data_IF_432468490494
#
_entry.id   IF_432468490494
#
_cell.length_a   1.000
_cell.length_b   1.000
_cell.length_c   1.000
_cell.angle_alpha   90.00
_cell.angle_beta   90.00
_cell.angle_gamma   90.00
#
_symmetry.space_group_name_H-M   'P 1'
#
loop_
_entity.id
_entity.type
_entity.pdbx_description
1 polymer ?
#
# COMPACT_ATOMS: atom_id res chain seq x y z
N UNK A 1 0.97 -15.42 -6.83
CA UNK A 1 1.49 -13.91 -7.29
C UNK A 1 3.12 -14.32 -7.75
N UNK A 2 3.70 -15.63 -6.56
CA UNK A 2 4.96 -16.04 -6.38
C UNK A 2 5.37 -16.39 -7.70
N UNK A 3 4.38 -17.67 -8.02
CA UNK A 3 4.34 -18.10 -9.63
C UNK A 3 4.75 -17.41 -10.89
N UNK A 4 4.08 -16.00 -10.97
CA UNK A 4 3.64 -15.19 -12.04
C UNK A 4 5.35 -14.27 -11.77
N UNK A 5 5.93 -14.15 -10.21
CA UNK A 5 7.06 -13.41 -10.26
C UNK A 5 8.68 -14.28 -11.19
N UNK A 6 8.25 -15.56 -10.27
CA UNK A 6 9.26 -16.69 -11.06
C UNK A 6 9.01 -16.59 -12.45
N UNK A 7 7.70 -16.45 -13.46
CA UNK A 7 7.93 -17.28 -14.43
C UNK A 7 8.41 -15.84 -15.45
N UNK A 8 8.27 -14.34 -15.32
CA UNK A 8 8.61 -13.84 -15.42
C UNK A 8 10.19 -12.80 -15.32
N UNK A 9 10.77 -13.62 -14.56
CA UNK A 9 12.18 -13.64 -14.06
C UNK A 9 13.27 -14.46 -15.02
N UNK A 10 14.22 -13.78 -15.04
CA UNK A 10 15.31 -14.70 -15.58
C UNK A 10 15.65 -15.63 -14.32
N UNK A 11 16.18 -15.08 -13.76
CA UNK A 11 16.23 -15.53 -12.37
C UNK A 11 15.74 -15.38 -10.70
N UNK A 12 15.23 -16.28 -10.18
CA UNK A 12 14.54 -16.50 -9.08
C UNK A 12 15.28 -16.61 -7.97
N UNK A 13 15.09 -16.68 -7.03
CA UNK A 13 16.11 -16.70 -5.76
C UNK A 13 15.23 -17.01 -4.16
N UNK A 14 14.39 -17.91 -4.07
CA UNK A 14 14.23 -17.83 -2.41
C UNK A 14 14.95 -18.01 -1.38
N UNK A 15 14.97 -16.72 -0.46
CA UNK A 15 15.83 -16.20 0.52
C UNK A 15 15.48 -16.60 1.79
N UNK A 16 14.11 -17.20 2.05
CA UNK A 16 13.84 -17.47 3.38
C UNK A 16 14.34 -17.98 4.28
N UNK A 17 15.30 -18.91 3.48
CA UNK A 17 16.54 -20.29 4.49
C UNK A 17 17.36 -19.57 4.41
N UNK A 18 17.88 -18.35 4.32
CA UNK A 18 19.37 -17.71 3.90
C UNK A 18 19.33 -17.04 5.41
N UNK A 19 20.74 -17.15 5.46
CA UNK A 19 21.29 -15.44 6.56
C UNK A 19 21.55 -14.59 5.73
N UNK A 20 21.23 -13.61 6.55
CA UNK A 20 21.69 -12.22 5.70
C UNK A 20 23.36 -12.10 4.78
N UNK A 21 24.16 -12.93 5.60
CA UNK A 21 25.79 -12.94 5.02
C UNK A 21 25.33 -13.56 4.01
N UNK A 22 24.59 -14.50 3.52
CA UNK A 22 24.38 -15.61 2.28
C UNK A 22 23.81 -14.61 1.55
N UNK A 23 22.93 -14.32 1.96
CA UNK A 23 22.13 -13.31 0.86
C UNK A 23 22.77 -11.93 0.10
N UNK A 24 23.61 -11.56 1.37
CA UNK A 24 24.77 -10.20 0.42
C UNK A 24 25.94 -11.40 -0.59
N UNK A 25 26.13 -12.45 -0.20
CA UNK A 25 27.02 -13.02 -1.01
C UNK A 25 26.80 -13.54 -2.43
N UNK A 26 25.70 -13.56 -2.15
CA UNK A 26 24.45 -14.38 -3.33
C UNK A 26 24.70 -13.47 -4.58
N UNK A 27 23.74 -11.80 -3.59
CA UNK A 27 23.64 -10.72 -4.41
C UNK A 27 25.14 -10.32 -4.70
N UNK A 28 25.99 -9.96 -4.53
CA UNK A 28 27.28 -9.50 -5.06
C UNK A 28 27.68 -10.48 -5.91
N UNK A 29 28.09 -11.93 -5.78
CA UNK A 29 28.27 -12.59 -6.46
C UNK A 29 27.38 -12.15 -8.72
N UNK A 30 26.25 -11.77 -8.55
CA UNK A 30 25.61 -11.22 -9.22
C UNK A 30 26.16 -10.02 -10.13
N UNK A 31 27.10 -9.34 -10.00
CA UNK A 31 27.13 -7.78 -9.72
C UNK A 31 26.26 -7.10 -10.38
N UNK A 32 25.28 -6.63 -10.06
CA UNK A 32 24.32 -6.06 -10.04
C UNK A 32 24.56 -4.43 -10.55
N UNK A 33 23.59 -3.85 -11.33
CA UNK A 33 23.86 -2.52 -11.55
C UNK A 33 22.79 -1.87 -11.07
N UNK A 34 21.77 -2.30 -10.72
CA UNK A 34 20.69 -1.77 -9.70
C UNK A 34 20.01 -2.59 -9.03
N UNK A 35 19.84 -2.56 -7.75
CA UNK A 35 19.08 -3.10 -7.20
C UNK A 35 17.41 -2.15 -6.57
N UNK A 36 16.29 -2.55 -6.71
CA UNK A 36 15.42 -2.28 -5.98
C UNK A 36 14.67 -2.73 -4.71
N UNK A 37 14.74 -1.87 -3.93
CA UNK A 37 13.73 -2.53 -2.96
C UNK A 37 12.31 -2.39 -2.82
N UNK A 38 11.72 -3.26 -3.49
CA UNK A 38 9.83 -2.96 -3.60
C UNK A 38 9.28 -2.91 -2.16
N UNK A 39 9.83 -2.93 -0.97
CA UNK A 39 9.32 -2.88 0.20
C UNK A 39 9.48 -2.14 1.25
N UNK A 40 10.91 -1.33 1.28
CA UNK A 40 11.02 -0.14 2.34
C UNK A 40 10.89 -0.70 3.52
N UNK A 41 10.06 0.41 4.64
CA UNK A 41 10.02 0.19 5.87
C UNK A 41 8.32 -0.61 5.64
N UNK A 42 8.21 -1.84 5.51
CA UNK A 42 7.06 -2.37 5.43
C UNK A 42 7.33 -3.54 6.61
N UNK A 43 5.97 -4.44 6.69
CA UNK A 43 6.05 -5.42 7.54
C UNK A 43 7.20 -6.59 6.70
N UNK A 44 8.22 -7.23 7.02
CA UNK A 44 8.74 -8.45 6.86
C UNK A 44 9.93 -7.72 5.32
N UNK A 45 10.12 -6.51 5.84
CA UNK A 45 10.93 -6.03 5.06
C UNK A 45 12.42 -6.64 4.72
N UNK A 46 13.47 -6.35 3.93
CA UNK A 46 14.79 -6.94 3.90
C UNK A 46 15.95 -5.57 3.78
N UNK A 47 15.24 -4.60 3.70
CA UNK A 47 15.50 -2.84 3.84
C UNK A 47 16.91 -2.46 4.64
N UNK A 48 17.05 -3.33 5.40
CA UNK A 48 18.90 -3.62 6.11
C UNK A 48 19.99 -4.13 4.80
N UNK A 49 19.64 -5.29 4.07
CA UNK A 49 20.37 -5.47 2.89
C UNK A 49 21.36 -4.52 2.12
N UNK A 50 20.37 -3.38 2.28
CA UNK A 50 20.48 -2.16 0.91
C UNK A 50 21.88 -0.99 2.07
N UNK A 51 21.70 -1.28 3.00
CA UNK A 51 23.38 -0.87 3.72
C UNK A 51 24.50 -1.56 3.09
N UNK A 52 24.65 -2.29 2.80
CA UNK A 52 25.99 -3.03 1.50
C UNK A 52 26.06 -2.27 0.47
N UNK A 53 27.05 -2.61 0.10
CA UNK A 53 27.25 -2.42 -1.33
C UNK A 53 26.91 -3.43 -2.39
N UNK A 54 25.64 -3.56 -2.16
CA UNK A 54 24.86 -4.76 -2.76
C UNK A 54 25.02 -4.45 -4.51
N UNK A 55 25.14 -3.36 -4.83
CA UNK A 55 25.05 -2.58 -6.40
C UNK A 55 25.62 -1.60 -6.68
N UNK A 56 25.73 -0.80 -7.84
CA UNK A 56 26.12 0.38 -8.60
C UNK A 56 25.35 1.33 -7.83
N UNK A 57 23.45 0.78 -7.89
CA UNK A 57 22.30 2.12 -8.16
C UNK A 57 21.28 1.17 -7.17
N UNK A 58 20.90 2.00 -5.91
CA UNK A 58 20.04 1.64 -4.95
C UNK A 58 18.41 2.35 -5.16
N UNK A 59 17.52 1.60 -5.48
CA UNK A 59 16.22 2.62 -5.45
C UNK A 59 15.35 2.18 -4.50
N UNK A 60 14.47 2.81 -3.79
CA UNK A 60 13.17 2.61 -3.45
C UNK A 60 12.22 2.84 -4.06
N UNK A 61 11.34 2.03 -4.02
CA UNK A 61 9.95 1.46 -5.30
C UNK A 61 8.99 1.32 -4.62
N UNK A 62 7.96 1.90 -4.55
CA UNK A 62 6.49 1.22 -4.51
C UNK A 62 5.72 0.94 -3.24
N UNK A 63 6.57 0.17 -2.37
CA UNK A 63 5.55 -0.17 -1.19
C UNK A 63 5.99 0.59 0.46
N UNK A 64 6.91 1.16 0.05
CA UNK A 64 7.06 2.41 0.96
C UNK A 64 7.31 3.96 0.58
N UNK A 65 6.76 4.42 0.30
CA UNK A 65 6.81 6.20 -0.42
C UNK A 65 7.55 7.58 0.06
N UNK A 66 7.86 6.76 1.21
CA UNK A 66 8.84 7.30 2.13
C UNK A 66 9.78 7.69 1.97
N UNK A 67 10.67 8.36 2.92
CA UNK A 67 12.62 8.47 2.78
C UNK A 67 12.64 7.02 3.68
N UNK A 68 13.54 6.79 2.81
CA UNK A 68 14.46 5.62 3.93
C UNK A 68 15.63 6.24 5.18
N UNK A 69 15.96 7.52 5.31
CA UNK A 69 16.49 8.20 6.09
C UNK A 69 18.00 8.24 6.02
N UNK A 70 18.32 7.05 5.13
CA UNK A 70 19.77 6.79 5.43
C UNK A 70 20.55 7.57 3.61
N UNK A 71 21.97 7.41 3.44
CA UNK A 71 22.33 7.71 1.75
C UNK A 71 22.66 6.90 1.30
N UNK A 72 21.83 5.44 1.86
CA UNK A 72 22.58 4.42 1.39
C UNK A 72 21.92 3.60 -0.12
N UNK A 73 20.80 4.29 -0.20
CA UNK A 73 19.52 4.64 -1.79
C UNK A 73 19.89 5.99 -2.03
N UNK A 74 20.17 5.83 -3.41
CA UNK A 74 20.49 6.93 -4.46
C UNK A 74 18.68 7.48 -4.97
N UNK A 75 18.19 6.76 -4.89
CA UNK A 75 16.34 7.07 -5.62
C UNK A 75 15.61 6.71 -4.91
N UNK A 76 14.44 7.61 -4.81
CA UNK A 76 12.94 7.26 -4.75
C UNK A 76 11.83 7.23 -5.67
N UNK A 77 11.13 6.32 -5.99
CA UNK A 77 10.46 7.15 -7.69
C UNK A 77 9.37 6.96 -6.86
N UNK A 78 8.41 7.77 -7.23
CA UNK A 78 7.22 8.49 -7.02
C UNK A 78 6.56 9.27 -7.81
N UNK A 79 5.16 10.30 -7.78
CA UNK A 79 4.97 11.02 -8.54
C UNK A 79 4.18 12.14 -8.12
N UNK A 80 4.41 13.51 -8.74
CA UNK A 80 4.08 14.62 -8.07
C UNK A 80 3.05 14.68 -7.09
N UNK A 81 1.82 13.96 -6.90
CA UNK A 81 0.97 13.71 -5.85
C UNK A 81 1.36 13.36 -4.87
N UNK A 82 2.10 12.19 -4.96
CA UNK A 82 2.77 11.47 -3.52
C UNK A 82 3.78 12.23 -3.03
N UNK A 83 5.15 12.85 -3.32
CA UNK A 83 6.03 13.55 -3.37
C UNK A 83 6.25 15.01 -3.97
N UNK A 84 4.90 15.95 -3.81
CA UNK A 84 5.62 16.88 -4.71
C UNK A 84 6.92 17.66 -4.41
N UNK A 85 7.50 18.40 -5.62
CA UNK A 85 8.82 19.21 -5.31
C UNK A 85 9.24 19.75 -4.43
N UNK A 86 8.05 20.40 -3.67
CA UNK A 86 8.39 21.48 -2.14
C UNK A 86 8.61 20.61 -1.29
N UNK A 87 8.89 19.12 -1.41
CA UNK A 87 8.86 18.51 -0.46
C UNK A 87 10.42 17.44 -0.68
N UNK A 88 11.00 17.77 -1.72
CA UNK A 88 12.06 16.88 -2.17
C UNK A 88 12.98 17.06 -1.05
N UNK A 89 13.48 18.24 -0.37
CA UNK A 89 14.48 18.49 1.04
C UNK A 89 14.41 17.79 1.77
N UNK A 90 13.16 17.10 2.25
CA UNK A 90 12.65 16.02 3.36
C UNK A 90 13.23 15.19 3.12
N UNK A 91 14.49 14.60 2.03
CA UNK A 91 14.26 13.04 1.50
C UNK A 91 15.64 12.90 1.70
N UNK A 92 16.17 12.15 1.90
CA UNK A 92 17.48 11.68 1.51
C UNK A 92 18.03 11.18 0.04
N UNK A 93 17.09 10.91 -0.70
CA UNK A 93 17.10 10.12 -1.86
C UNK A 93 16.68 10.95 -3.49
N UNK A 94 17.33 10.93 -4.29
CA UNK A 94 16.93 11.85 -5.22
C UNK A 94 15.55 11.10 -5.94
N UNK A 95 14.58 11.85 -5.88
CA UNK A 95 13.43 11.53 -6.35
C UNK A 95 13.52 11.51 -7.98
N UNK A 96 12.81 10.39 -8.61
CA UNK A 96 12.17 9.91 -9.45
C UNK A 96 10.68 10.45 -9.59
N UNK A 97 10.57 11.17 -10.26
CA UNK A 97 9.13 11.38 -10.70
C UNK A 97 7.87 10.75 -12.24
N UNK A 98 7.59 9.94 -12.32
CA UNK A 98 7.00 9.33 -12.91
C UNK A 98 5.98 10.42 -13.49
N UNK A 99 5.63 10.07 -14.85
CA UNK A 99 4.94 11.21 -15.65
C UNK A 99 3.16 11.41 -14.63
N UNK A 100 2.61 10.46 -14.36
CA UNK A 100 1.11 10.32 -14.10
C UNK A 100 1.22 9.73 -12.63
N UNK A 101 1.30 8.35 -13.17
CA UNK A 101 1.18 7.99 -11.03
C UNK A 101 2.58 7.07 -10.99
N UNK A 102 2.99 6.67 -9.52
CA UNK A 102 4.42 5.83 -9.38
C UNK A 102 3.76 4.42 -9.29
N UNK A 103 2.59 3.80 -9.08
CA UNK A 103 1.98 2.64 -8.93
C UNK A 103 1.67 2.34 -10.44
N UNK A 104 2.04 1.30 -10.81
CA UNK A 104 1.73 0.58 -11.90
C UNK A 104 0.35 -0.36 -11.61
N UNK A 105 -0.54 -0.29 -12.54
CA UNK A 105 -1.89 -1.05 -12.37
C UNK A 105 -2.09 -1.22 -13.59
N UNK A 106 -2.37 -2.88 -14.10
CA UNK A 106 -3.01 -3.02 -15.13
C UNK A 106 -4.61 -3.48 -14.98
N UNK A 107 -4.68 -3.25 -16.26
CA UNK A 107 -6.25 -2.88 -16.12
C UNK A 107 -6.87 -4.23 -15.98
N UNK A 108 -8.07 -4.04 -14.77
CA UNK A 108 -8.84 -5.15 -14.38
C UNK A 108 -9.94 -5.31 -15.33
N UNK A 109 -10.39 -6.44 -16.16
CA UNK A 109 -11.91 -6.50 -16.72
C UNK A 109 -12.54 -7.35 -15.36
N UNK A 110 -13.59 -6.66 -14.91
CA UNK A 110 -14.33 -7.44 -14.16
C UNK A 110 -15.89 -7.52 -14.93
N UNK A 111 -15.88 -8.87 -14.95
CA UNK A 111 -17.53 -9.86 -15.40
C UNK A 111 -18.34 -9.43 -14.30
N UNK A 112 -18.70 -8.23 -14.33
CA UNK A 112 -19.86 -7.78 -13.04
C UNK A 112 -21.01 -8.85 -13.37
N UNK A 113 -21.13 -9.91 -13.04
CA UNK A 113 -22.52 -10.30 -12.81
C UNK A 113 -23.31 -10.82 -11.43
N UNK A 114 -22.09 -10.05 -10.29
CA UNK A 114 -23.02 -9.78 -9.06
C UNK A 114 -24.32 -8.64 -8.78
N UNK A 115 -25.11 -9.08 -8.34
CA UNK A 115 -26.03 -7.95 -8.40
C UNK A 115 -25.97 -7.56 -6.85
N UNK A 116 -26.77 -6.39 -6.35
CA UNK A 116 -26.84 -5.39 -5.37
C UNK A 116 -27.32 -6.79 -3.88
N UNK A 117 -28.49 -7.02 -4.56
CA UNK A 117 -28.97 -7.94 -3.87
C UNK A 117 -27.90 -9.25 -3.47
N UNK A 118 -27.05 -9.49 -3.96
CA UNK A 118 -26.15 -10.84 -3.91
C UNK A 118 -25.26 -10.30 -2.37
N UNK A 119 -24.88 -9.09 -1.88
CA UNK A 119 -24.85 -8.47 -0.99
C UNK A 119 -25.33 -7.75 0.28
N UNK A 120 -26.59 -8.36 0.27
CA UNK A 120 -27.86 -7.77 0.87
C UNK A 120 -27.62 -6.11 0.76
N UNK A 121 -27.36 -5.79 -0.17
CA UNK A 121 -27.65 -4.21 -0.61
C UNK A 121 -28.90 -3.69 -1.31
N UNK A 122 -29.54 -2.20 -0.79
CA UNK A 122 -30.12 -2.19 -1.16
C UNK A 122 -30.28 -1.55 -2.57
N UNK A 123 -30.91 -2.09 -3.49
CA UNK A 123 -31.36 -1.55 -5.10
C UNK A 123 -30.74 -0.35 -5.49
N UNK A 124 -31.75 0.79 -4.87
CA UNK A 124 -31.93 1.92 -4.96
C UNK A 124 -31.25 2.81 -4.45
N UNK A 125 -30.45 2.40 -3.38
CA UNK A 125 -29.30 2.96 -2.03
C UNK A 125 -28.32 3.42 -3.18
N UNK A 126 -27.84 4.76 -2.19
CA UNK A 126 -26.77 5.50 -2.98
C UNK A 126 -25.61 4.68 -1.48
N UNK A 127 -24.65 4.11 -2.26
CA UNK A 127 -23.61 3.37 -1.46
C UNK A 127 -22.24 3.92 -1.61
N UNK A 128 -21.54 4.74 -0.31
CA UNK A 128 -20.18 4.94 -0.22
C UNK A 128 -19.49 3.65 -0.12
N UNK A 129 -18.15 3.48 -0.60
CA UNK A 129 -17.55 2.58 -0.13
C UNK A 129 -16.33 2.86 0.43
N UNK A 130 -15.40 2.42 1.38
CA UNK A 130 -14.54 2.51 2.24
C UNK A 130 -14.16 0.46 2.45
N UNK A 131 -13.08 0.92 1.64
CA UNK A 131 -12.40 -0.49 1.56
C UNK A 131 -10.97 -0.60 1.79
N UNK A 132 -10.35 0.78 2.00
CA UNK A 132 -9.16 0.76 3.19
C UNK A 132 -9.28 -0.03 4.41
N UNK A 133 -7.87 -0.45 4.91
CA UNK A 133 -7.93 -1.13 6.06
C UNK A 133 -8.24 -0.22 7.22
N UNK A 134 -9.02 -0.67 8.43
CA UNK A 134 -9.90 0.05 9.59
C UNK A 134 -9.18 0.96 10.38
N UNK A 135 -8.20 0.61 10.84
CA UNK A 135 -6.89 1.41 11.14
C UNK A 135 -6.96 2.92 10.75
N UNK A 136 -6.62 3.31 9.46
CA UNK A 136 -6.34 4.15 8.96
C UNK A 136 -7.47 4.94 9.28
N UNK A 137 -8.78 4.50 9.41
CA UNK A 137 -10.03 5.24 9.42
C UNK A 137 -10.15 6.23 11.21
N UNK A 138 -9.91 7.52 10.82
CA UNK A 138 -9.69 8.32 12.63
C UNK A 138 -11.20 8.39 12.61
N UNK A 139 -11.36 8.25 13.93
CA UNK A 139 -12.56 9.15 14.71
C UNK A 139 -13.46 10.29 14.24
N UNK A 140 -12.33 11.00 13.72
CA UNK A 140 -12.92 12.78 13.42
C UNK A 140 -13.50 12.14 11.99
N UNK A 141 -12.66 11.59 11.19
CA UNK A 141 -12.90 11.37 9.67
C UNK A 141 -14.59 10.68 9.55
N UNK A 142 -14.44 9.55 10.62
CA UNK A 142 -15.60 8.49 10.75
C UNK A 142 -17.03 9.72 11.22
N UNK A 143 -16.14 10.16 12.00
CA UNK A 143 -17.37 11.42 12.53
C UNK A 143 -18.44 12.33 11.25
N UNK A 144 -17.33 12.56 10.68
CA UNK A 144 -17.78 13.44 8.96
C UNK A 144 -18.54 12.23 8.61
N UNK A 145 -18.08 11.24 8.29
CA UNK A 145 -18.89 10.32 7.18
C UNK A 145 -20.48 9.98 7.89
N UNK A 146 -20.25 9.46 9.26
CA UNK A 146 -22.04 9.76 9.90
C UNK A 146 -22.89 11.15 9.64
N UNK A 147 -21.99 11.95 9.79
CA UNK A 147 -22.97 13.46 9.06
C UNK A 147 -23.21 13.20 8.16
N UNK A 148 -22.85 13.08 7.52
CA UNK A 148 -23.10 12.82 5.67
C UNK A 148 -24.65 11.82 5.74
N UNK A 149 -24.69 11.04 6.02
CA UNK A 149 -25.45 9.84 6.18
C UNK A 149 -26.69 10.30 7.03
N UNK A 150 -26.47 11.22 8.03
CA UNK A 150 -27.87 12.05 8.98
C UNK A 150 -28.40 12.67 8.02
N UNK A 151 -27.66 13.31 6.51
CA UNK A 151 -28.30 14.55 5.72
C UNK A 151 -28.92 14.19 4.81
N UNK A 152 -28.34 12.49 4.21
CA UNK A 152 -28.77 11.80 2.86
C UNK A 152 -29.93 10.58 3.09
N UNK A 153 -31.16 10.51 3.27
CA UNK A 153 -31.87 9.14 3.13
C UNK A 153 -31.65 7.99 2.34
N UNK A 154 -31.46 6.86 2.27
CA UNK A 154 -30.93 6.32 1.67
C UNK A 154 -30.15 6.29 1.64
N UNK A 155 -28.73 6.33 1.95
CA UNK A 155 -27.24 6.24 1.57
C UNK A 155 -26.92 5.42 2.57
N UNK A 156 -25.90 5.09 2.01
CA UNK A 156 -25.33 3.46 3.50
C UNK A 156 -23.67 3.43 2.96
N UNK A 157 -22.96 3.26 3.89
CA UNK A 157 -21.57 3.16 4.37
C UNK A 157 -21.15 2.05 4.17
N UNK A 158 -20.20 1.39 3.16
CA UNK A 158 -20.12 -0.18 2.83
C UNK A 158 -18.68 -0.19 3.52
N UNK A 159 -18.12 -0.69 4.56
CA UNK A 159 -16.99 -1.03 5.26
C UNK A 159 -16.23 -2.34 4.85
N UNK A 160 -14.88 -2.46 4.65
CA UNK A 160 -14.38 -4.18 4.72
C UNK A 160 -13.90 -4.20 5.95
N UNK A 161 -14.80 -4.84 7.10
CA UNK A 161 -14.10 -5.14 8.63
C UNK A 161 -14.72 -7.05 8.39
N UNK A 162 -13.37 -7.67 8.44
CA UNK A 162 -12.73 -9.00 9.14
C UNK A 162 -13.14 -9.43 10.44
N UNK A 163 -13.06 -8.47 10.95
CA UNK A 163 -12.72 -8.57 12.60
C UNK A 163 -14.14 -7.96 13.43
N UNK A 164 -14.50 -9.16 14.62
CA UNK A 164 -16.16 -9.48 14.78
C UNK A 164 -15.54 -7.75 16.36
N UNK A 165 -14.33 -7.59 17.07
CA UNK A 165 -13.99 -6.91 17.91
C UNK A 165 -14.27 -5.87 16.81
N UNK A 166 -13.97 -5.16 16.19
CA UNK A 166 -13.96 -3.84 15.63
C UNK A 166 -15.22 -4.05 14.72
N UNK A 167 -16.28 -4.59 14.42
CA UNK A 167 -17.42 -4.69 14.25
C UNK A 167 -18.45 -4.17 15.49
N UNK A 168 -17.90 -4.64 16.55
CA UNK A 168 -18.89 -4.54 17.86
C UNK A 168 -18.31 -2.90 18.15
N UNK A 169 -17.05 -2.65 18.15
CA UNK A 169 -16.92 -1.12 18.63
C UNK A 169 -17.55 0.01 17.84
N UNK A 170 -17.41 -0.30 16.18
CA UNK A 170 -18.01 0.90 15.51
C UNK A 170 -19.48 0.54 15.65
N UNK A 171 -20.37 -0.31 15.54
CA UNK A 171 -21.80 0.02 16.62
C UNK A 171 -21.95 0.48 17.92
N UNK A 172 -20.74 0.28 18.74
CA UNK A 172 -21.04 1.03 19.82
C UNK A 172 -20.90 2.08 20.30
N UNK A 173 -19.91 2.85 19.19
CA UNK A 173 -19.68 4.31 18.71
C UNK A 173 -21.12 4.38 18.02
N UNK A 174 -20.94 3.88 17.07
CA UNK A 174 -22.71 4.63 16.50
C UNK A 174 -23.87 4.88 17.07
N UNK A 175 -23.72 3.76 18.18
CA UNK A 175 -24.59 4.25 18.71
C UNK A 175 -25.13 4.87 20.11
N UNK A 176 -23.66 5.35 20.87
CA UNK A 176 -23.09 6.67 21.33
C UNK A 176 -23.47 7.99 20.83
N UNK A 177 -22.93 7.57 19.53
CA UNK A 177 -23.10 8.78 18.69
C UNK A 177 -24.35 9.36 18.53
N UNK A 178 -25.49 8.15 18.39
CA UNK A 178 -26.55 8.38 17.80
C UNK A 178 -26.35 8.45 16.27
N UNK A 179 -25.99 7.86 16.51
CA UNK A 179 -26.12 7.44 14.56
C UNK A 179 -26.93 6.04 14.59
N UNK A 180 -28.18 5.80 13.78
CA UNK A 180 -28.60 4.84 13.68
C UNK A 180 -28.41 4.16 12.19
#
# INVERSE_FOLDING_TARGET
>A
ERNKIFENSDKFFDLDNLSDEEVIKLIVSHNLDIAIDLSGYTIHNKSHLFEYQISKIKINFLGYPGTMGTKKYDYLVADNNIIPKEQFDFYSEKIIHMPTTYQPHSPISFDFKNKRSDFNLPENAFILGCFSRIEKILPNIFDIWMNILKKFKDTYLALCINNEIVKNNIKIYCNKKKFN
#
